data_IF_091844026304
#
_entry.id   IF_091844026304
#
_cell.length_a   1.000
_cell.length_b   1.000
_cell.length_c   1.000
_cell.angle_alpha   90.00
_cell.angle_beta   90.00
_cell.angle_gamma   90.00
#
_symmetry.space_group_name_H-M   'P 1'
#
loop_
_entity.id
_entity.type
_entity.pdbx_description
1 polymer ?
#
# COMPACT_ATOMS: atom_id res chain seq x y z
N UNK A 1 3.83 3.03 31.10
CA UNK A 1 3.57 1.72 30.38
C UNK A 1 2.09 0.63 30.28
N UNK A 2 2.03 0.75 31.69
CA UNK A 2 1.00 -1.06 31.73
C UNK A 2 -0.88 0.12 31.02
N UNK A 3 -0.57 1.47 31.35
CA UNK A 3 -2.29 1.84 30.68
C UNK A 3 -2.35 1.78 29.05
N UNK A 4 -1.27 1.75 28.86
CA UNK A 4 -1.52 1.95 26.87
C UNK A 4 -1.73 0.48 26.54
N UNK A 5 -1.12 -0.69 26.78
CA UNK A 5 -1.32 -1.54 26.91
C UNK A 5 -2.67 -2.18 27.29
N UNK A 6 -2.97 -1.82 28.22
CA UNK A 6 -4.81 -2.20 28.63
C UNK A 6 -5.64 -1.48 27.70
N UNK A 7 -5.51 -0.24 27.55
CA UNK A 7 -6.18 -0.33 26.56
C UNK A 7 -6.35 -0.75 24.97
N UNK A 8 -5.35 -0.83 24.26
CA UNK A 8 -5.11 -1.40 23.33
C UNK A 8 -5.64 -2.79 23.49
N UNK A 9 -5.68 -3.37 24.63
CA UNK A 9 -6.23 -5.16 24.54
C UNK A 9 -7.65 -4.80 24.74
N UNK A 10 -8.07 -3.48 25.24
CA UNK A 10 -9.39 -2.94 25.59
C UNK A 10 -10.30 -3.20 24.09
N UNK A 11 -9.61 -2.11 23.86
CA UNK A 11 -10.12 -2.13 22.20
C UNK A 11 -10.39 -3.33 21.02
N UNK A 12 -9.10 -3.61 21.05
CA UNK A 12 -8.74 -4.87 20.20
C UNK A 12 -9.94 -6.42 20.69
N UNK A 13 -10.09 -6.23 21.99
CA UNK A 13 -11.34 -7.13 22.56
C UNK A 13 -12.94 -6.74 21.72
N UNK A 14 -13.24 -5.24 21.92
CA UNK A 14 -14.40 -5.06 21.49
C UNK A 14 -14.03 -4.62 19.68
N UNK A 15 -13.61 -4.74 19.68
CA UNK A 15 -13.48 -4.78 17.88
C UNK A 15 -13.48 -6.31 17.31
N UNK A 16 -13.73 -7.39 18.13
CA UNK A 16 -13.62 -8.72 17.88
C UNK A 16 -12.44 -9.23 16.99
N UNK A 17 -11.18 -8.71 16.80
CA UNK A 17 -10.12 -8.82 16.51
C UNK A 17 -9.73 -10.47 17.37
N UNK A 18 -9.21 -11.19 15.96
CA UNK A 18 -8.71 -12.38 16.97
C UNK A 18 -7.15 -12.52 17.13
N UNK A 19 -6.57 -11.60 16.83
CA UNK A 19 -5.25 -11.73 16.55
C UNK A 19 -4.59 -10.20 16.43
N UNK A 20 -3.31 -9.38 16.78
CA UNK A 20 -2.79 -8.34 16.22
C UNK A 20 -1.58 -8.23 16.94
N UNK A 21 -0.56 -8.06 16.33
CA UNK A 21 1.00 -8.05 16.53
C UNK A 21 1.59 -6.60 16.38
N UNK A 22 2.29 -6.05 17.47
CA UNK A 22 2.28 -4.00 17.35
C UNK A 22 3.52 -4.04 18.00
N UNK A 23 4.01 -2.88 17.05
CA UNK A 23 5.48 -2.57 17.50
C UNK A 23 4.83 -1.07 17.61
N UNK A 24 6.05 -0.47 18.39
CA UNK A 24 6.15 1.42 18.45
C UNK A 24 7.73 1.52 18.37
N UNK A 25 7.79 1.70 17.29
CA UNK A 25 9.64 2.02 17.35
C UNK A 25 10.07 3.50 16.69
N UNK A 26 11.26 3.73 16.80
CA UNK A 26 11.90 4.96 15.97
C UNK A 26 13.05 4.45 14.92
N UNK A 27 13.43 5.19 14.69
CA UNK A 27 14.63 4.92 13.68
C UNK A 27 15.96 4.30 14.40
N UNK A 28 16.32 4.35 15.27
CA UNK A 28 17.05 3.55 15.83
C UNK A 28 16.48 2.10 17.48
N UNK A 29 15.28 2.58 17.63
CA UNK A 29 14.98 1.36 18.55
C UNK A 29 13.86 1.20 18.57
N UNK A 30 13.43 -0.13 19.21
CA UNK A 30 11.30 -0.57 19.10
C UNK A 30 11.40 0.06 20.66
N UNK A 31 10.53 0.50 20.90
CA UNK A 31 9.84 1.01 22.71
C UNK A 31 8.93 0.08 23.41
N UNK A 32 8.36 -0.36 22.02
CA UNK A 32 7.12 -1.18 22.75
C UNK A 32 7.08 -2.38 21.38
N UNK A 33 6.58 -3.86 21.85
CA UNK A 33 6.59 -4.92 20.99
C UNK A 33 4.91 -5.40 21.99
N UNK A 34 4.01 -6.02 20.94
CA UNK A 34 3.50 -6.63 21.87
C UNK A 34 2.16 -7.59 21.28
N UNK A 35 2.30 -8.72 21.55
CA UNK A 35 1.10 -9.62 20.59
C UNK A 35 -0.54 -9.65 21.92
N UNK A 36 -1.88 -9.21 21.07
CA UNK A 36 -2.73 -9.64 21.75
C UNK A 36 -3.24 -10.74 20.69
N UNK A 37 -3.88 -11.62 21.97
CA UNK A 37 -4.77 -12.72 21.32
C UNK A 37 -6.60 -12.27 22.10
N UNK A 38 -7.43 -12.28 21.32
CA UNK A 38 -8.75 -12.78 21.72
C UNK A 38 -8.94 -14.04 22.50
N UNK A 39 -9.25 -13.58 23.56
CA UNK A 39 -9.67 -15.24 23.81
C UNK A 39 -10.71 -15.96 23.61
N UNK A 40 -11.40 -15.38 22.95
CA UNK A 40 -12.47 -15.80 22.39
C UNK A 40 -12.58 -16.49 20.49
N UNK A 41 -10.96 -16.58 20.32
CA UNK A 41 -10.51 -17.26 18.55
C UNK A 41 -10.46 -17.84 19.31
N UNK A 42 -9.80 -19.20 20.04
CA UNK A 42 -8.85 -19.86 20.68
C UNK A 42 -8.35 -21.15 19.76
N UNK A 43 -8.63 -21.29 18.87
CA UNK A 43 -8.65 -22.48 17.34
C UNK A 43 -7.58 -21.58 16.90
N UNK A 44 -6.98 -19.98 16.59
CA UNK A 44 -6.00 -19.59 15.80
C UNK A 44 -4.53 -19.63 16.82
N UNK A 45 -3.67 -20.28 16.58
CA UNK A 45 -2.54 -20.48 16.83
C UNK A 45 -1.04 -19.56 16.41
N UNK A 46 -1.54 -18.33 16.28
CA UNK A 46 -0.44 -17.22 15.99
C UNK A 46 0.28 -16.94 16.80
N UNK A 47 1.57 -16.09 16.94
CA UNK A 47 2.60 -15.87 17.12
C UNK A 47 3.65 -15.53 16.52
N UNK A 48 4.77 -14.35 17.21
CA UNK A 48 5.78 -13.06 16.21
C UNK A 48 6.25 -14.12 15.40
N UNK A 49 5.80 -15.41 14.69
CA UNK A 49 6.72 -15.48 13.43
C UNK A 49 5.47 -16.42 12.51
N UNK A 50 4.41 -15.89 12.88
CA UNK A 50 3.17 -15.91 12.47
C UNK A 50 3.42 -14.56 10.56
N UNK A 51 3.13 -15.75 9.47
CA UNK A 51 3.37 -14.92 8.45
C UNK A 51 1.75 -14.01 8.07
N UNK A 52 1.73 -12.74 8.03
CA UNK A 52 1.00 -12.22 7.80
C UNK A 52 0.80 -11.33 6.25
N UNK A 53 -0.86 -11.52 5.34
CA UNK A 53 -0.91 -11.10 4.44
C UNK A 53 -0.99 -9.46 4.11
N UNK A 54 0.59 -8.53 3.47
CA UNK A 54 0.53 -6.79 3.75
C UNK A 54 -0.33 -6.50 2.92
N UNK A 55 -0.87 -7.35 2.00
CA UNK A 55 -1.76 -6.35 0.72
C UNK A 55 -1.09 -5.03 0.35
N UNK A 56 -1.89 -3.81 0.52
CA UNK A 56 -1.31 -2.55 0.23
C UNK A 56 -0.24 -1.98 1.13
N UNK A 57 0.07 -2.73 2.32
CA UNK A 57 1.32 -2.40 2.94
C UNK A 57 2.43 -2.69 2.26
N UNK A 58 2.31 -3.16 1.00
CA UNK A 58 3.43 -3.08 0.44
C UNK A 58 4.27 -2.29 -0.60
N UNK A 59 3.04 -1.29 -0.70
CA UNK A 59 4.07 -0.23 -1.62
C UNK A 59 4.93 0.59 -0.92
N UNK A 60 5.00 1.16 0.52
CA UNK A 60 5.50 1.52 1.20
C UNK A 60 7.38 1.25 0.60
N UNK A 61 7.02 -0.41 0.62
CA UNK A 61 8.79 -1.24 0.14
C UNK A 61 8.95 -0.93 -0.63
N UNK A 62 7.79 -0.98 -1.92
CA UNK A 62 7.99 -1.10 -3.34
C UNK A 62 8.64 0.47 -3.77
N UNK A 63 7.52 1.23 -3.00
CA UNK A 63 8.18 2.88 -3.20
C UNK A 63 9.28 3.18 -2.78
N UNK A 64 10.23 2.66 -1.75
CA UNK A 64 11.26 2.58 -1.16
C UNK A 64 12.14 1.62 -2.25
N UNK A 65 12.23 0.90 -2.69
CA UNK A 65 13.41 0.00 -2.99
C UNK A 65 13.18 1.07 -4.97
N UNK A 66 11.95 1.45 -5.21
CA UNK A 66 12.02 2.11 -6.39
C UNK A 66 12.94 3.54 -6.39
N UNK A 67 12.67 4.47 -4.83
CA UNK A 67 13.81 5.41 -5.26
C UNK A 67 15.02 5.21 -5.10
N UNK A 68 15.39 3.82 -4.24
CA UNK A 68 16.73 3.55 -4.08
C UNK A 68 17.30 3.17 -5.43
N UNK A 69 16.71 3.05 -6.27
CA UNK A 69 16.91 2.26 -7.76
C UNK A 69 17.30 3.13 -8.72
N UNK A 70 16.30 4.78 -8.49
CA UNK A 70 16.40 5.86 -9.15
C UNK A 70 17.26 6.46 -8.74
N UNK A 71 17.96 6.67 -7.60
CA UNK A 71 18.94 7.20 -7.02
C UNK A 71 20.38 6.79 -7.52
N UNK A 72 20.68 5.18 -7.34
CA UNK A 72 21.84 4.54 -8.02
C UNK A 72 22.38 4.79 -9.54
N UNK A 73 21.06 4.26 -10.05
CA UNK A 73 20.85 4.92 -11.78
C UNK A 73 21.18 6.38 -11.84
N UNK A 74 20.66 7.22 -10.99
CA UNK A 74 20.47 8.57 -11.22
C UNK A 74 19.59 9.27 -12.27
N UNK A 75 18.42 8.31 -12.25
CA UNK A 75 17.22 8.74 -12.79
C UNK A 75 16.39 9.77 -12.08
N UNK A 76 15.47 11.07 -12.64
CA UNK A 76 14.64 11.97 -12.06
C UNK A 76 13.24 11.36 -11.65
N UNK A 77 13.14 11.46 -10.68
CA UNK A 77 11.37 10.89 -10.27
C UNK A 77 10.47 11.12 -11.34
N UNK A 78 10.85 12.46 -11.97
CA UNK A 78 9.38 13.17 -13.03
C UNK A 78 10.24 12.84 -14.20
N UNK A 79 11.31 11.79 -14.62
CA UNK A 79 11.34 11.38 -16.27
C UNK A 79 10.14 10.01 -15.92
N UNK A 80 9.91 10.39 -17.43
CA UNK A 80 8.50 9.35 -18.12
C UNK A 80 9.03 7.79 -18.40
N UNK A 81 8.17 7.06 -17.36
CA UNK A 81 8.29 5.28 -17.22
C UNK A 81 8.17 4.77 -18.52
N UNK A 82 7.66 5.47 -19.42
CA UNK A 82 7.63 4.95 -20.81
C UNK A 82 9.10 5.30 -21.85
N UNK A 83 10.03 5.46 -21.10
CA UNK A 83 11.10 5.48 -21.38
C UNK A 83 11.92 4.00 -21.14
N UNK A 84 11.66 3.16 -20.26
CA UNK A 84 11.81 1.97 -19.76
C UNK A 84 11.31 0.85 -20.30
N UNK A 85 9.60 1.78 -20.04
CA UNK A 85 8.65 0.13 -20.54
C UNK A 85 7.51 0.88 -21.78
N UNK A 86 8.36 1.02 -22.99
CA UNK A 86 7.34 1.46 -23.79
C UNK A 86 5.55 1.44 -24.02
N UNK A 87 5.34 0.10 -23.25
CA UNK A 87 4.20 0.15 -23.55
C UNK A 87 2.97 1.08 -23.22
N UNK A 88 3.85 1.52 -21.59
CA UNK A 88 2.94 2.37 -21.17
C UNK A 88 2.55 3.77 -21.56
N UNK A 89 3.31 3.98 -22.78
CA UNK A 89 2.83 5.12 -23.99
C UNK A 89 1.59 5.09 -24.25
N UNK A 90 1.46 3.68 -24.72
CA UNK A 90 0.10 3.67 -25.60
C UNK A 90 -1.33 3.03 -24.55
N UNK A 91 -1.09 3.66 -23.52
CA UNK A 91 -2.26 3.88 -22.45
C UNK A 91 -3.52 4.88 -22.57
N UNK A 92 -4.51 4.38 -22.83
CA UNK A 92 -5.60 5.70 -22.95
C UNK A 92 -6.77 5.72 -21.49
N UNK A 93 -7.11 7.30 -21.77
CA UNK A 93 -7.75 7.87 -20.27
C UNK A 93 -9.09 7.43 -20.87
N UNK A 94 -9.81 6.32 -20.24
CA UNK A 94 -11.20 5.90 -20.28
C UNK A 94 -11.93 7.52 -19.08
N UNK A 95 -13.13 7.75 -19.78
CA UNK A 95 -14.19 8.92 -19.58
C UNK A 95 -15.98 8.43 -20.00
N UNK A 96 -16.31 9.06 -18.87
CA UNK A 96 -17.63 8.71 -19.25
C UNK A 96 -18.50 9.38 -20.53
N UNK A 97 -19.43 9.16 -20.90
CA UNK A 97 -20.00 10.32 -21.72
C UNK A 97 -21.43 10.01 -21.96
N UNK A 98 -22.69 10.49 -21.35
CA UNK A 98 -23.53 9.76 -20.76
C UNK A 98 -23.40 7.77 -20.09
N UNK A 99 -24.29 7.60 -20.54
CA UNK A 99 -23.99 5.79 -20.24
C UNK A 99 -23.03 4.67 -20.76
N UNK A 100 -22.30 5.68 -21.45
CA UNK A 100 -21.09 4.69 -22.84
C UNK A 100 -19.50 5.40 -22.36
N UNK A 101 -18.69 4.21 -21.62
CA UNK A 101 -17.19 4.55 -21.85
C UNK A 101 -16.66 4.94 -23.18
N UNK A 102 -16.14 6.06 -22.95
CA UNK A 102 -14.96 6.22 -24.04
C UNK A 102 -13.22 6.37 -24.06
N UNK A 103 -12.47 6.78 -25.02
CA UNK A 103 -11.20 6.22 -24.83
C UNK A 103 -10.73 7.51 -25.55
N UNK A 104 -9.70 8.27 -25.18
CA UNK A 104 -9.16 9.37 -25.81
C UNK A 104 -7.03 9.26 -25.49
N UNK A 105 -6.69 9.76 -26.37
CA UNK A 105 -5.26 9.70 -26.04
C UNK A 105 -4.77 10.44 -24.45
N UNK A 106 -4.13 9.54 -24.24
CA UNK A 106 -2.92 10.17 -23.17
C UNK A 106 -2.07 10.95 -23.58
N UNK A 107 -1.82 12.39 -23.57
CA UNK A 107 -0.91 13.39 -23.79
C UNK A 107 0.66 13.40 -23.02
N UNK A 108 0.12 13.40 -21.69
CA UNK A 108 0.86 13.47 -20.33
C UNK A 108 1.56 11.96 -20.13
N UNK A 109 2.90 12.21 -20.15
CA UNK A 109 3.71 11.32 -19.87
C UNK A 109 3.64 10.92 -18.30
N UNK A 110 3.28 9.31 -18.27
CA UNK A 110 3.43 8.71 -16.76
C UNK A 110 4.92 8.73 -16.47
N UNK A 111 4.70 9.37 -15.20
CA UNK A 111 6.51 9.64 -14.73
C UNK A 111 6.19 8.87 -13.00
N UNK A 112 7.93 8.43 -13.00
CA UNK A 112 7.95 7.11 -11.66
C UNK A 112 7.29 8.22 -10.73
N UNK A 113 7.09 9.76 -10.49
CA UNK A 113 6.53 9.94 -9.55
C UNK A 113 5.10 10.08 -9.29
N UNK A 114 4.47 9.71 -10.79
CA UNK A 114 2.67 9.54 -11.15
C UNK A 114 2.55 8.20 -10.18
N UNK A 115 3.52 7.02 -10.64
CA UNK A 115 3.67 5.83 -10.00
C UNK A 115 3.71 5.51 -8.66
N UNK A 116 4.64 6.37 -7.54
CA UNK A 116 4.76 6.58 -6.51
C UNK A 116 3.95 7.30 -5.65
N UNK A 117 2.98 8.46 -6.34
CA UNK A 117 2.13 8.79 -5.56
C UNK A 117 1.04 8.74 -5.92
N UNK A 118 0.94 7.28 -6.42
CA UNK A 118 -0.51 6.83 -6.91
C UNK A 118 -1.45 7.94 -7.82
N UNK A 119 -0.81 8.56 -8.42
CA UNK A 119 -1.69 9.81 -9.44
C UNK A 119 -1.33 9.72 -10.82
N UNK A 120 -1.37 8.28 -10.92
CA UNK A 120 -1.00 7.78 -12.19
C UNK A 120 -2.21 7.67 -13.63
N UNK A 121 -3.81 7.62 -12.33
CA UNK A 121 -4.85 7.05 -13.13
C UNK A 121 -4.95 5.73 -13.34
N UNK A 122 -4.26 4.54 -12.98
CA UNK A 122 -4.46 3.23 -13.00
C UNK A 122 -5.32 2.95 -11.95
N UNK A 123 -6.66 2.24 -12.30
CA UNK A 123 -7.49 1.83 -11.46
C UNK A 123 -7.74 0.54 -11.49
N UNK A 124 -8.08 -0.33 -10.80
CA UNK A 124 -8.14 -1.78 -9.91
C UNK A 124 -9.92 -1.88 -11.05
N UNK A 125 -9.67 -3.00 -11.67
CA UNK A 125 -10.82 -2.82 -12.48
C UNK A 125 -12.16 -3.50 -11.53
N UNK A 126 -12.11 -4.12 -9.84
CA UNK A 126 -13.10 -4.36 -9.26
C UNK A 126 -13.62 -2.79 -8.25
N UNK A 127 -13.14 -2.03 -8.81
CA UNK A 127 -13.06 -0.50 -7.91
C UNK A 127 -13.68 0.72 -8.50
N UNK A 128 -13.27 0.21 -9.66
CA UNK A 128 -13.65 1.58 -10.80
C UNK A 128 -15.35 1.32 -11.52
N UNK A 129 -16.00 2.30 -11.40
CA UNK A 129 -17.18 2.21 -12.15
C UNK A 129 -17.18 2.47 -13.11
N UNK A 130 -16.18 2.83 -13.97
CA UNK A 130 -16.01 3.22 -15.24
C UNK A 130 -15.14 2.03 -16.18
N UNK A 131 -14.31 1.13 -15.35
CA UNK A 131 -13.74 -0.29 -16.42
C UNK A 131 -14.65 -1.31 -16.06
#
# INVERSE_FOLDING_TARGET
MNGFEEEINKTFLNLKIPFVDYGLTSSSSIFLEGIFRNPKFQSLSQNKNSLFRMASMTKPLTAYLTLALLDDYRIDVHESVGTYLPEINNLKIAYKEGDSIKYKKNNVPITFHHLLSCTSGNAYEHHDPII
#
